data_IF_914429117721
#
_entry.id   IF_914429117721
#
_cell.length_a   1.000
_cell.length_b   1.000
_cell.length_c   1.000
_cell.angle_alpha   90.00
_cell.angle_beta   90.00
_cell.angle_gamma   90.00
#
_symmetry.space_group_name_H-M   'P 1'
#
loop_
_entity.id
_entity.type
_entity.pdbx_description
1 polymer ?
#
# COMPACT_ATOMS: atom_id res chain seq x y z
N UNK A 1 -15.89 22.78 29.86
CA UNK A 1 -14.73 23.23 29.36
C UNK A 1 -13.56 22.02 29.69
N UNK A 2 -13.20 21.83 30.50
CA UNK A 2 -12.19 20.51 30.95
C UNK A 2 -12.71 19.30 29.77
N UNK A 3 -14.09 18.66 30.02
CA UNK A 3 -14.02 17.64 28.94
C UNK A 3 -14.12 17.60 27.50
N UNK A 4 -14.55 18.45 27.16
CA UNK A 4 -14.34 18.99 25.65
C UNK A 4 -12.52 19.23 24.83
N UNK A 5 -11.47 19.64 26.08
CA UNK A 5 -10.43 19.24 25.90
C UNK A 5 -9.71 18.19 25.85
N UNK A 6 -10.09 17.10 26.79
CA UNK A 6 -9.49 15.68 26.67
C UNK A 6 -10.34 14.77 25.71
N UNK A 7 -11.81 15.14 25.46
CA UNK A 7 -12.04 14.55 24.17
C UNK A 7 -11.41 15.18 22.57
N UNK A 8 -10.86 16.37 22.77
CA UNK A 8 -10.22 16.94 21.94
C UNK A 8 -9.08 16.23 21.46
N UNK A 9 -8.25 15.94 22.61
CA UNK A 9 -6.41 15.79 22.86
C UNK A 9 -6.67 13.93 22.10
N UNK A 10 -7.68 13.36 22.59
CA UNK A 10 -8.22 11.49 21.99
C UNK A 10 -8.61 11.61 20.87
N UNK A 11 -9.09 12.88 20.18
CA UNK A 11 -9.15 12.30 19.11
C UNK A 11 -8.33 13.27 17.99
N UNK A 12 -6.82 13.62 18.26
CA UNK A 12 -5.55 14.03 17.92
C UNK A 12 -4.94 13.01 17.94
N UNK A 13 -4.94 11.96 18.72
CA UNK A 13 -4.31 10.74 18.94
C UNK A 13 -4.76 9.80 17.79
N UNK A 14 -5.90 9.75 17.88
CA UNK A 14 -6.54 8.84 16.73
C UNK A 14 -5.90 8.15 15.37
N UNK A 15 -5.35 9.06 14.92
CA UNK A 15 -4.63 8.24 13.40
C UNK A 15 -3.45 7.41 13.97
N UNK A 16 -2.27 7.53 15.15
CA UNK A 16 -1.07 7.36 15.32
C UNK A 16 -1.59 5.45 15.21
N UNK A 17 -2.59 5.67 15.52
CA UNK A 17 -3.09 4.02 15.46
C UNK A 17 -3.78 2.99 14.58
N UNK A 18 -3.81 4.19 13.74
CA UNK A 18 -4.54 3.31 12.12
C UNK A 18 -3.61 2.74 11.82
N UNK A 19 -3.25 1.44 11.03
CA UNK A 19 -2.21 1.02 10.56
C UNK A 19 -2.70 0.62 9.62
N UNK A 20 -2.53 0.74 8.26
CA UNK A 20 -3.01 -0.13 7.14
C UNK A 20 -2.63 -0.95 6.84
N UNK A 21 -3.18 -1.83 6.73
CA UNK A 21 -3.40 -3.10 6.36
C UNK A 21 -3.30 -3.24 4.68
N UNK A 22 -2.30 -2.55 4.39
CA UNK A 22 -2.09 -2.85 3.15
C UNK A 22 -0.61 -3.78 2.88
N UNK A 23 0.02 -4.42 4.01
CA UNK A 23 0.78 -6.01 4.05
C UNK A 23 0.45 -6.67 4.11
N UNK A 24 -0.52 -7.32 4.74
CA UNK A 24 -1.00 -8.93 4.23
C UNK A 24 -1.99 -9.62 3.66
N UNK A 25 -1.86 -9.79 2.24
CA UNK A 25 -2.07 -10.54 1.59
C UNK A 25 -2.92 -9.93 0.26
N UNK A 26 -2.99 -8.76 -0.19
CA UNK A 26 -3.28 -8.63 -1.73
C UNK A 26 -1.93 -8.44 -2.33
N UNK A 27 -1.81 -9.40 -3.00
CA UNK A 27 -0.90 -9.76 -3.96
C UNK A 27 -1.28 -8.48 -5.32
N UNK A 28 -0.56 -8.00 -4.85
CA UNK A 28 -0.36 -6.87 -5.62
C UNK A 28 -0.80 -7.18 -6.90
N UNK A 29 -1.44 -7.50 -8.24
CA UNK A 29 -1.01 -8.07 -8.94
C UNK A 29 -0.05 -6.94 -9.79
N UNK A 30 1.60 -7.39 -9.66
CA UNK A 30 2.48 -7.03 -10.47
C UNK A 30 2.19 -7.18 -11.83
N UNK A 31 1.20 -6.16 -12.92
CA UNK A 31 1.55 -5.99 -13.85
C UNK A 31 2.71 -5.04 -14.36
N UNK A 32 3.56 -6.24 -15.38
CA UNK A 32 4.63 -5.55 -15.91
C UNK A 32 3.94 -3.96 -17.04
N UNK A 33 4.88 -3.17 -16.82
CA UNK A 33 4.50 -1.77 -17.71
C UNK A 33 3.93 -2.44 -19.34
N UNK A 34 3.54 -1.36 -19.79
CA UNK A 34 2.99 -1.38 -21.65
C UNK A 34 4.14 -1.83 -22.19
N UNK A 35 3.62 -2.94 -22.91
CA UNK A 35 4.59 -3.81 -23.86
C UNK A 35 5.85 -4.81 -23.09
N UNK A 36 5.19 -4.60 -22.14
CA UNK A 36 6.65 -6.03 -21.72
C UNK A 36 5.79 -6.78 -21.42
N UNK A 37 6.62 -8.14 -21.01
CA UNK A 37 6.23 -9.64 -20.56
C UNK A 37 6.61 -10.00 -19.25
N UNK A 38 6.38 -10.62 -18.49
CA UNK A 38 6.93 -11.28 -17.02
C UNK A 38 7.96 -12.50 -18.00
N UNK A 39 9.11 -12.58 -17.70
CA UNK A 39 9.61 -13.66 -17.62
C UNK A 39 10.41 -14.18 -16.48
N UNK A 40 10.40 -15.51 -16.29
CA UNK A 40 10.50 -15.98 -15.00
C UNK A 40 11.64 -16.38 -15.01
N UNK A 41 12.91 -16.82 -15.89
CA UNK A 41 14.11 -17.13 -15.55
C UNK A 41 15.08 -15.74 -15.70
N UNK A 42 14.73 -14.64 -15.96
CA UNK A 42 14.94 -13.37 -15.56
C UNK A 42 14.58 -12.56 -14.18
N UNK A 43 13.13 -13.69 -13.87
CA UNK A 43 12.82 -12.75 -12.79
C UNK A 43 12.43 -11.47 -12.84
N UNK A 44 11.98 -10.87 -14.27
CA UNK A 44 11.69 -9.32 -13.94
C UNK A 44 11.05 -9.41 -15.66
N UNK A 45 10.52 -8.14 -15.98
CA UNK A 45 9.55 -7.59 -17.23
C UNK A 45 10.52 -7.54 -17.94
N UNK A 46 10.62 -7.93 -19.09
CA UNK A 46 10.94 -8.07 -20.72
C UNK A 46 10.54 -7.35 -22.15
N UNK A 47 11.02 -7.01 -22.47
CA UNK A 47 10.42 -6.61 -23.79
C UNK A 47 10.25 -7.41 -24.69
N UNK A 48 8.92 -7.56 -25.54
CA UNK A 48 8.47 -8.78 -26.44
C UNK A 48 8.86 -7.97 -27.26
N UNK A 49 10.18 -7.92 -27.55
CA UNK A 49 10.88 -8.61 -29.13
C UNK A 49 10.11 -9.16 -30.17
N UNK A 50 8.98 -9.00 -30.80
CA UNK A 50 7.91 -9.56 -32.18
C UNK A 50 8.79 -9.81 -33.46
#
# INVERSE_FOLDING_TARGET
MTRTILAAAVLILAPLAASAECFSGHQASMSCPQGQVWDKDASACVLQSS
#
